data_IF_583246731731
#
_entry.id   IF_583246731731
#
_cell.length_a   1.000
_cell.length_b   1.000
_cell.length_c   1.000
_cell.angle_alpha   90.00
_cell.angle_beta   90.00
_cell.angle_gamma   90.00
#
_symmetry.space_group_name_H-M   'P 1'
#
loop_
_entity.id
_entity.type
_entity.pdbx_description
1 polymer ?
#
# COMPACT_ATOMS: atom_id res chain seq x y z
N UNK A 1 0.95 -7.83 -11.27
CA UNK A 1 0.31 -7.38 -9.87
C UNK A 1 0.54 -5.91 -10.13
N UNK A 2 -0.94 -5.30 -9.65
CA UNK A 2 -1.07 -4.07 -9.29
C UNK A 2 -1.45 -3.48 -8.26
N UNK A 3 -0.84 -2.57 -7.81
CA UNK A 3 -1.22 -2.56 -6.38
C UNK A 3 -1.80 -0.83 -6.13
N UNK A 4 -2.82 -0.33 -5.50
CA UNK A 4 -3.10 0.84 -5.37
C UNK A 4 -4.32 1.06 -4.57
N UNK A 5 -4.19 2.34 -3.55
CA UNK A 5 -4.94 3.28 -2.62
C UNK A 5 -6.10 3.31 -3.09
N UNK A 6 -7.03 3.58 -2.54
CA UNK A 6 -8.53 3.81 -2.67
C UNK A 6 -9.04 4.79 -1.49
N UNK A 7 -9.37 6.13 -1.91
CA UNK A 7 -10.26 6.71 -1.33
C UNK A 7 -11.38 7.15 -1.05
N UNK A 8 -12.16 7.35 -0.07
CA UNK A 8 -13.69 7.69 -0.18
C UNK A 8 -14.41 6.96 0.79
N UNK A 9 -15.76 6.74 1.08
CA UNK A 9 -16.08 5.64 1.47
C UNK A 9 -16.53 3.86 1.92
N UNK A 10 -16.16 3.49 2.63
CA UNK A 10 -16.21 2.56 3.14
C UNK A 10 -17.52 1.78 2.82
N UNK A 11 -17.53 0.07 2.02
CA UNK A 11 -16.36 -0.50 2.81
C UNK A 11 -15.33 -0.23 1.86
N UNK A 12 -15.20 0.13 0.55
CA UNK A 12 -14.39 -0.39 -0.62
C UNK A 12 -13.40 1.20 -0.77
N UNK A 13 -13.52 2.00 -0.14
CA UNK A 13 -13.02 3.39 0.21
C UNK A 13 -11.95 3.16 1.18
N UNK A 14 -10.79 3.98 1.52
CA UNK A 14 -10.20 4.17 2.30
C UNK A 14 -9.40 2.48 2.53
N UNK A 15 -9.10 1.96 1.51
CA UNK A 15 -8.22 0.41 1.12
C UNK A 15 -7.35 0.89 0.54
N UNK A 16 -6.48 -0.71 0.61
CA UNK A 16 -5.38 -1.00 -0.36
C UNK A 16 -5.70 -2.16 -1.27
N UNK A 17 -5.68 -1.78 -2.31
CA UNK A 17 -5.90 -3.01 -2.88
C UNK A 17 -5.06 -3.95 -4.16
N UNK A 18 -5.07 -5.02 -4.72
CA UNK A 18 -4.48 -5.52 -5.78
C UNK A 18 -5.25 -6.39 -7.09
N UNK A 19 -4.53 -6.39 -8.05
CA UNK A 19 -5.26 -7.18 -8.62
C UNK A 19 -4.24 -7.50 -9.71
N UNK A 20 -4.10 -8.14 -10.49
CA UNK A 20 -3.66 -8.87 -11.71
C UNK A 20 -3.47 -8.26 -13.26
N UNK A 21 -2.07 -7.58 -13.30
CA UNK A 21 -2.20 -6.30 -14.34
C UNK A 21 -2.15 -7.57 -15.66
N UNK A 22 -2.32 -9.25 -15.75
CA UNK A 22 -2.60 -9.67 -16.64
C UNK A 22 -4.29 -9.94 -16.64
N UNK A 23 -5.00 -9.13 -17.46
CA UNK A 23 -6.23 -8.79 -17.39
C UNK A 23 -6.95 -10.09 -18.77
N UNK A 24 -7.54 -11.57 -18.46
CA UNK A 24 -8.16 -11.65 -19.29
C UNK A 24 -9.84 -10.65 -19.61
N UNK A 25 -9.99 -10.30 -20.66
CA UNK A 25 -11.55 -9.26 -20.89
C UNK A 25 -12.53 -10.61 -20.25
N UNK A 26 -12.30 -11.75 -20.22
CA UNK A 26 -13.57 -12.59 -20.34
C UNK A 26 -13.66 -13.12 -18.98
N UNK A 27 -12.46 -13.14 -17.84
CA UNK A 27 -12.72 -13.65 -16.14
C UNK A 27 -12.09 -12.16 -15.57
N UNK A 28 -13.56 -11.26 -15.47
CA UNK A 28 -12.98 -10.11 -14.41
C UNK A 28 -13.42 -10.92 -13.31
N UNK A 29 -12.64 -9.76 -12.59
CA UNK A 29 -12.06 -10.51 -10.71
C UNK A 29 -12.12 -9.78 -10.79
N UNK A 30 -12.88 -9.38 -8.99
CA UNK A 30 -12.69 -8.19 -8.42
C UNK A 30 -11.84 -8.36 -7.83
N UNK A 31 -10.97 -6.84 -7.88
CA UNK A 31 -9.81 -6.91 -6.83
C UNK A 31 -9.94 -7.17 -5.56
N UNK A 32 -8.92 -7.53 -5.07
CA UNK A 32 -8.21 -8.20 -3.64
C UNK A 32 -8.26 -6.88 -2.46
N UNK A 33 -9.20 -6.88 -1.64
CA UNK A 33 -8.77 -5.87 -1.07
C UNK A 33 -7.80 -6.60 0.23
N UNK A 34 -6.59 -5.76 0.28
CA UNK A 34 -5.37 -6.27 1.50
C UNK A 34 -5.82 -5.14 3.02
N UNK A 35 -5.72 -4.13 2.70
CA UNK A 35 -6.33 -3.14 3.78
C UNK A 35 -7.59 -2.69 4.09
N UNK A 36 -8.01 -2.38 5.12
CA UNK A 36 -9.27 -1.18 5.42
C UNK A 36 -9.03 -0.20 6.38
N UNK A 37 -10.03 0.79 6.70
CA UNK A 37 -9.72 1.83 7.91
C UNK A 37 -8.72 2.30 7.83
N UNK A 38 -8.24 2.77 6.22
CA UNK A 38 -7.46 3.93 6.55
C UNK A 38 -7.45 5.11 6.83
N UNK A 39 -6.93 6.12 7.26
CA UNK A 39 -7.56 7.32 7.26
C UNK A 39 -7.07 8.05 6.12
N UNK A 40 -7.82 7.91 5.07
CA UNK A 40 -7.39 8.51 3.57
C UNK A 40 -6.12 8.13 3.33
N UNK A 41 -5.60 6.85 3.03
CA UNK A 41 -4.38 6.30 2.67
C UNK A 41 -4.08 6.92 1.22
N UNK A 42 -2.98 7.28 0.89
CA UNK A 42 -2.47 7.96 -0.67
C UNK A 42 -1.10 7.68 -1.04
N UNK A 43 -0.38 7.72 -0.14
CA UNK A 43 0.90 6.82 -0.94
C UNK A 43 1.08 4.86 -0.79
N UNK A 44 1.74 4.76 -1.82
CA UNK A 44 2.01 3.19 -1.37
C UNK A 44 3.28 2.98 -2.21
N UNK A 45 4.47 2.51 -1.97
CA UNK A 45 5.57 1.95 -2.21
C UNK A 45 5.85 0.22 -1.82
N UNK A 46 6.50 -0.16 -2.98
CA UNK A 46 6.50 -1.80 -2.78
C UNK A 46 7.94 -2.13 -2.39
N UNK A 47 8.02 -2.92 -1.49
CA UNK A 47 9.61 -3.74 -1.22
C UNK A 47 8.97 -5.38 -1.86
N UNK A 48 9.27 -5.42 -3.07
CA UNK A 48 8.98 -6.48 -3.71
C UNK A 48 9.51 -7.72 -3.24
N UNK A 49 11.42 -7.33 -2.91
CA UNK A 49 12.12 -8.93 -2.65
C UNK A 49 11.94 -8.97 -1.72
N UNK A 50 11.25 -8.39 0.00
CA UNK A 50 11.07 -8.84 1.16
C UNK A 50 9.78 -8.85 1.20
N UNK A 51 9.06 -8.54 0.05
CA UNK A 51 7.77 -9.33 0.11
C UNK A 51 6.81 -7.99 1.15
N UNK A 52 7.24 -6.66 1.26
CA UNK A 52 6.60 -5.71 2.32
C UNK A 52 6.35 -4.22 1.23
N UNK A 53 5.20 -3.91 1.48
CA UNK A 53 4.84 -2.64 1.09
C UNK A 53 4.52 -1.12 2.49
N UNK A 54 4.73 -0.07 1.90
CA UNK A 54 4.95 0.92 2.84
C UNK A 54 3.60 2.02 2.41
N UNK A 55 3.05 2.50 3.33
CA UNK A 55 1.60 2.97 2.99
C UNK A 55 2.13 4.74 3.75
N UNK A 56 1.44 5.38 2.92
CA UNK A 56 1.48 6.77 3.87
C UNK A 56 -0.07 7.36 3.69
N UNK A 57 -0.82 8.19 4.80
CA UNK A 57 -1.99 8.51 5.22
C UNK A 57 -2.01 9.96 5.47
N UNK A 58 -2.79 10.60 5.05
CA UNK A 58 -3.53 11.96 5.36
C UNK A 58 -3.43 12.68 6.98
N UNK A 59 -3.60 11.25 7.69
CA UNK A 59 -3.69 11.41 9.19
C UNK A 59 -2.45 11.47 9.73
N UNK A 60 -1.51 11.30 9.03
CA UNK A 60 0.44 11.78 9.29
C UNK A 60 0.63 10.35 9.79
N UNK A 61 0.49 8.93 9.50
CA UNK A 61 0.75 7.71 9.53
C UNK A 61 1.78 7.24 8.91
N UNK A 62 2.65 6.64 8.94
CA UNK A 62 3.54 5.35 7.82
C UNK A 62 3.08 4.38 8.33
N UNK A 63 2.81 3.16 7.56
CA UNK A 63 2.67 1.69 7.97
C UNK A 63 3.45 0.95 6.67
N UNK A 64 3.89 -0.13 7.39
CA UNK A 64 4.08 -1.14 6.46
C UNK A 64 3.06 -2.48 6.67
N UNK A 65 3.00 -3.55 5.58
CA UNK A 65 2.40 -4.61 5.71
C UNK A 65 2.91 -5.43 4.99
N UNK A 66 3.22 -6.84 5.01
CA UNK A 66 3.05 -7.94 3.88
C UNK A 66 2.55 -7.27 2.70
N UNK A 67 3.02 -7.90 1.39
CA UNK A 67 1.94 -7.65 0.54
C UNK A 67 1.00 -8.01 -0.07
N UNK A 68 0.86 -9.02 1.07
CA UNK A 68 -1.02 -9.91 1.11
C UNK A 68 -1.69 -9.12 2.08
N UNK A 69 -1.14 -8.15 2.96
CA UNK A 69 -2.36 -7.32 3.54
C UNK A 69 -1.86 -7.93 5.39
N UNK A 70 -1.21 -8.64 5.15
CA UNK A 70 -0.90 -9.74 6.82
C UNK A 70 0.22 -8.66 7.40
N UNK A 71 0.19 -8.56 8.45
CA UNK A 71 1.36 -8.18 9.33
C UNK A 71 1.09 -6.30 9.35
N UNK A 72 0.80 -5.99 10.10
CA UNK A 72 0.20 -4.69 9.59
C UNK A 72 0.72 -3.97 10.46
N UNK A 73 2.08 -2.94 10.50
CA UNK A 73 2.58 -2.02 11.31
C UNK A 73 2.57 -0.75 11.10
N UNK A 74 2.43 0.30 12.22
CA UNK A 74 2.67 1.47 12.27
C UNK A 74 4.08 2.16 12.85
N UNK A 75 4.37 2.35 11.85
CA UNK A 75 6.20 2.95 12.17
C UNK A 75 5.82 3.93 12.47
N UNK A 76 5.36 5.36 12.03
CA UNK A 76 5.09 6.82 12.62
C UNK A 76 3.81 7.12 12.63
N UNK A 77 3.89 8.35 13.39
CA UNK A 77 2.28 8.91 13.89
C UNK A 77 2.26 10.38 13.63
N UNK A 78 1.32 10.92 13.27
CA UNK A 78 0.92 12.57 13.51
C UNK A 78 2.13 13.48 12.77
N UNK A 79 3.05 12.79 11.57
CA UNK A 79 3.97 13.56 11.17
C UNK A 79 3.05 14.61 9.62
N UNK A 80 2.18 15.01 10.54
CA UNK A 80 1.05 16.06 9.27
C UNK A 80 0.51 14.98 7.93
N UNK A 81 0.31 15.90 7.21
CA UNK A 81 -0.34 15.12 5.87
C UNK A 81 0.33 14.73 5.72
N UNK A 82 0.54 13.53 4.86
CA UNK A 82 1.53 12.41 4.12
C UNK A 82 1.07 12.46 2.59
N UNK A 83 1.66 12.28 1.17
CA UNK A 83 0.97 12.09 0.41
C UNK A 83 1.68 11.00 0.01
N UNK A 84 3.29 10.97 -1.15
CA UNK A 84 3.90 10.51 -1.36
C UNK A 84 4.99 9.38 -0.21
N UNK A 85 5.18 8.30 -0.98
CA UNK A 85 5.87 7.41 -0.66
C UNK A 85 6.79 6.50 -1.23
N UNK A 86 8.20 6.24 -1.39
CA UNK A 86 8.97 5.36 -2.12
C UNK A 86 9.78 4.16 -1.12
N UNK A 87 10.08 3.57 -1.63
CA UNK A 87 11.41 2.61 -1.04
C UNK A 87 12.81 2.78 -2.04
N UNK A 88 13.29 2.52 -1.69
CA UNK A 88 15.04 2.23 -1.98
C UNK A 88 15.67 1.56 -1.04
N UNK A 89 16.44 0.42 -1.65
CA UNK A 89 17.05 -0.20 -1.49
C UNK A 89 18.90 -0.59 -1.52
N UNK A 90 19.54 -0.01 -0.91
CA UNK A 90 21.01 0.78 -1.16
C UNK A 90 22.11 -0.44 -1.04
N UNK A 91 22.43 -1.00 -2.19
CA UNK A 91 23.75 -1.68 -2.15
C UNK A 91 24.85 -1.77 -0.76
N UNK A 92 25.06 -2.60 -0.14
CA UNK A 92 26.21 -2.46 0.67
C UNK A 92 27.70 -2.59 -0.04
N UNK A 93 27.47 -2.43 -1.37
CA UNK A 93 28.80 -2.79 -1.98
C UNK A 93 29.30 -1.45 -2.42
N UNK A 94 28.28 -0.28 -2.55
CA UNK A 94 28.86 1.00 -2.74
C UNK A 94 30.07 1.59 -2.11
N UNK A 95 31.03 2.03 -3.22
CA UNK A 95 32.45 2.54 -2.75
C UNK A 95 31.94 3.80 -1.32
#
# INVERSE_FOLDING_TARGET
MLYWTDRGDPPRGNTVNRAPTDIDLNKRQAPEILLTHLMEGIGIALDLRNERMFLTDLAGSVYSANINGSDKKTLLELQGNLTGVAYAELSSNLP
#
